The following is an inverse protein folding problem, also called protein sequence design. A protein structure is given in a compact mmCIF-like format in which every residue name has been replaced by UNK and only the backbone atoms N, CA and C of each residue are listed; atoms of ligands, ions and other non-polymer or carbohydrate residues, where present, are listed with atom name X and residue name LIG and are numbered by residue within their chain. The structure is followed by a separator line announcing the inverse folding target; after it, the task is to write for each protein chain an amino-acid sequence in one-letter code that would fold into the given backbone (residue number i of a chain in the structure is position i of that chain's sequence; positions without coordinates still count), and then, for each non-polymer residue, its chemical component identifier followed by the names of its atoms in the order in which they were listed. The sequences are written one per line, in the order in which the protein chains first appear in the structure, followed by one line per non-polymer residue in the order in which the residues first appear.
data_IF_842117980104
#
_entry.id   IF_842117980104
#
_cell.length_a   1.000
_cell.length_b   1.000
_cell.length_c   1.000
_cell.angle_alpha   90.00
_cell.angle_beta   90.00
_cell.angle_gamma   90.00
#
_symmetry.space_group_name_H-M   'P 1'
#
loop_
_entity.id
_entity.type
_entity.pdbx_description
1 polymer ?
#
# COMPACT_ATOMS: atom_id res chain seq x y z
N UNK A 1 -21.57 -6.12 18.21
CA UNK A 1 -20.69 -6.04 17.03
C UNK A 1 -20.55 -4.89 17.07
N UNK A 2 -18.45 -5.29 16.74
CA UNK A 2 -17.35 -4.27 16.65
C UNK A 2 -18.25 -3.87 15.60
N UNK A 3 -18.07 -2.72 15.06
CA UNK A 3 -18.54 -2.17 13.84
C UNK A 3 -17.49 -2.11 12.87
N UNK A 4 -16.83 -2.08 13.44
CA UNK A 4 -15.02 -2.18 12.78
C UNK A 4 -14.46 -3.26 12.91
N UNK A 5 -13.12 -3.01 11.99
CA UNK A 5 -12.53 -4.11 11.62
C UNK A 5 -10.64 -3.33 11.59
N UNK A 6 -9.90 -3.99 12.08
CA UNK A 6 -8.65 -3.30 12.08
C UNK A 6 -7.58 -4.32 11.24
N UNK A 7 -6.89 -3.40 10.35
CA UNK A 7 -6.00 -4.15 8.92
C UNK A 7 -4.47 -3.46 9.47
N UNK A 8 -3.72 -4.49 9.23
CA UNK A 8 -2.47 -3.94 9.18
C UNK A 8 -2.37 -4.04 8.15
N UNK A 9 -1.06 -3.10 7.23
CA UNK A 9 -0.86 -2.45 5.94
C UNK A 9 0.52 -2.14 6.06
N UNK A 10 1.11 -2.93 5.08
CA UNK A 10 2.72 -2.20 4.44
C UNK A 10 2.86 -2.05 3.11
N UNK A 11 3.29 -1.01 2.58
CA UNK A 11 3.49 -0.88 1.39
C UNK A 11 5.24 -1.02 1.06
N UNK A 12 5.26 -1.73 -0.35
CA UNK A 12 6.67 -2.10 -1.09
C UNK A 12 7.10 -1.37 -2.14
N UNK A 13 8.11 -1.44 -2.45
CA UNK A 13 8.79 -1.43 -3.62
C UNK A 13 9.32 -2.60 -4.20
N UNK A 14 9.96 -2.44 -5.70
CA UNK A 14 10.65 -3.94 -5.89
C UNK A 14 11.90 -3.84 -5.52
N UNK A 15 12.36 -4.67 -5.43
CA UNK A 15 13.94 -4.81 -4.75
C UNK A 15 14.87 -5.80 -6.08
N UNK A 16 14.65 -6.20 -7.15
CA UNK A 16 15.24 -6.49 -8.27
C UNK A 16 14.85 -8.20 -7.93
N UNK A 17 15.89 -9.19 -7.87
CA UNK A 17 15.65 -10.19 -7.63
C UNK A 17 15.30 -10.74 -6.59
N UNK A 18 15.63 -9.79 -5.36
CA UNK A 18 15.16 -10.02 -3.80
C UNK A 18 13.49 -9.79 -3.51
N UNK A 19 13.14 -9.83 -4.69
CA UNK A 19 11.77 -9.51 -4.85
C UNK A 19 11.10 -8.09 -4.15
N UNK A 20 10.21 -7.90 -2.68
CA UNK A 20 9.99 -6.93 -2.25
C UNK A 20 10.44 -6.01 -0.95
N UNK A 21 10.92 -4.84 -0.98
CA UNK A 21 11.84 -4.21 -0.14
C UNK A 21 10.48 -3.19 0.72
N UNK A 22 10.70 -2.92 1.86
CA UNK A 22 9.60 -1.54 2.34
C UNK A 22 9.94 -0.41 1.42
N UNK A 23 8.90 0.32 1.18
CA UNK A 23 8.81 1.37 0.90
C UNK A 23 9.58 2.90 0.77
N UNK A 24 10.52 3.40 -0.03
CA UNK A 24 10.96 4.46 0.58
C UNK A 24 11.97 4.58 1.30
N UNK A 25 12.66 5.78 1.75
CA UNK A 25 13.65 5.37 2.92
C UNK A 25 12.86 5.82 4.51
N UNK A 26 12.17 5.81 4.46
CA UNK A 26 11.13 5.94 5.61
C UNK A 26 9.88 4.69 6.01
N UNK A 27 10.85 3.22 5.69
CA UNK A 27 9.81 2.55 6.09
C UNK A 27 8.26 2.93 6.95
N UNK A 28 8.91 3.33 8.21
CA UNK A 28 8.34 3.38 9.13
C UNK A 28 6.68 4.02 8.81
N UNK A 29 6.96 5.10 7.88
CA UNK A 29 5.64 5.88 7.60
C UNK A 29 4.98 4.94 6.52
N UNK A 30 5.12 4.27 6.12
CA UNK A 30 4.26 3.55 5.01
C UNK A 30 4.35 1.75 5.74
N UNK A 31 4.12 1.73 7.15
CA UNK A 31 3.67 0.78 7.49
C UNK A 31 2.84 0.93 8.51
N UNK A 32 1.87 0.13 9.25
CA UNK A 32 1.27 0.76 10.41
C UNK A 32 -0.51 -0.63 10.34
N UNK A 33 -1.26 0.49 11.35
CA UNK A 33 -2.57 0.04 11.18
C UNK A 33 -3.25 0.74 10.68
N UNK A 34 -5.11 0.47 10.75
CA UNK A 34 -5.94 1.35 9.59
C UNK A 34 -7.25 0.22 10.47
N UNK A 35 -7.99 1.27 11.04
CA UNK A 35 -9.48 0.79 11.42
C UNK A 35 -10.69 1.50 10.89
N UNK A 36 -11.45 0.50 10.07
CA UNK A 36 -12.34 0.78 9.21
C UNK A 36 -13.89 -0.04 9.61
N UNK A 37 -15.05 0.52 8.71
CA UNK A 37 -16.19 -0.22 8.93
C UNK A 37 -15.76 -1.61 8.37
N UNK A 38 -16.54 -2.65 9.76
CA UNK A 38 -16.40 -4.08 9.40
C UNK A 38 -18.03 -4.19 8.00
N UNK A 39 -17.27 -4.14 6.74
CA UNK A 39 -18.44 -4.27 5.56
C UNK A 39 -17.84 -5.10 4.71
N UNK A 40 -18.30 -5.67 3.27
CA UNK A 40 -17.46 -6.26 2.40
C UNK A 40 -16.75 -5.67 1.86
N UNK A 41 -16.77 -4.12 1.98
CA UNK A 41 -15.93 -3.45 1.61
C UNK A 41 -14.75 -3.04 1.80
N UNK A 42 -14.98 -3.20 3.45
CA UNK A 42 -13.73 -2.56 4.38
C UNK A 42 -12.31 -2.46 4.40
N UNK A 43 -11.64 -3.93 3.67
CA UNK A 43 -10.71 -3.88 2.96
C UNK A 43 -10.40 -3.09 1.71
N UNK A 44 -11.60 -2.63 1.40
CA UNK A 44 -11.03 -1.85 -0.33
C UNK A 44 -10.79 -0.65 0.12
N UNK A 45 -11.79 -0.13 1.14
CA UNK A 45 -11.78 1.21 1.63
C UNK A 45 -10.22 1.61 2.31
N UNK A 46 -10.08 0.52 3.06
CA UNK A 46 -8.75 0.62 3.67
C UNK A 46 -7.53 0.77 2.64
N UNK A 47 -7.26 0.23 1.65
CA UNK A 47 -6.32 0.45 0.66
C UNK A 47 -6.55 1.79 0.04
N UNK A 48 -8.00 2.16 -0.20
CA UNK A 48 -8.08 3.31 -1.11
C UNK A 48 -7.31 4.54 -0.22
N UNK A 49 -7.61 4.31 1.05
CA UNK A 49 -7.30 5.39 2.09
C UNK A 49 -5.65 5.04 2.21
N UNK A 50 -4.91 3.95 2.11
CA UNK A 50 -3.35 3.76 1.76
C UNK A 50 -2.95 4.54 0.66
N UNK A 51 -3.56 4.12 -0.59
CA UNK A 51 -3.60 4.50 -2.01
C UNK A 51 -3.31 6.06 -1.91
N UNK A 52 -4.47 6.61 -1.78
CA UNK A 52 -4.64 8.40 -1.51
C UNK A 52 -3.38 8.91 -0.87
N UNK A 53 -3.13 8.45 0.35
CA UNK A 53 -1.85 8.89 1.11
C UNK A 53 -0.72 8.56 0.44
N UNK A 54 -0.26 7.84 -0.38
CA UNK A 54 0.92 7.79 -1.29
C UNK A 54 0.55 8.27 -2.48
N UNK A 55 -0.64 8.43 -3.26
CA UNK A 55 -0.38 9.13 -4.19
C UNK A 55 -0.22 10.75 -3.53
N UNK A 56 -0.86 10.97 -2.62
CA UNK A 56 -0.41 12.70 -2.05
C UNK A 56 0.96 12.79 -1.84
N UNK A 57 1.57 12.03 -1.08
CA UNK A 57 3.45 11.72 -1.16
C UNK A 57 3.91 11.80 -2.26
N UNK A 58 3.47 11.19 -3.58
CA UNK A 58 4.19 11.47 -4.84
C UNK A 58 4.02 12.81 -5.09
N UNK A 59 2.96 13.61 -5.17
CA UNK A 59 2.64 14.78 -5.81
C UNK A 59 3.36 15.76 -4.77
N UNK A 60 3.75 15.59 -3.39
CA UNK A 60 4.47 16.58 -2.58
C UNK A 60 5.27 15.91 -2.93
N UNK A 61 6.37 15.30 -3.05
CA UNK A 61 8.02 14.45 -3.81
C UNK A 61 8.05 15.12 -5.28
N UNK A 62 7.17 15.28 -5.68
CA UNK A 62 7.56 15.25 -7.50
C UNK A 62 6.82 13.73 -7.98
N UNK A 63 6.09 13.89 -9.17
CA UNK A 63 5.67 12.51 -9.27
C UNK A 63 6.97 11.61 -10.48
N UNK A 64 7.30 12.72 -10.55
CA UNK A 64 8.70 12.48 -11.84
C UNK A 64 9.45 10.85 -10.56
N UNK A 65 9.67 11.15 -9.06
CA UNK A 65 10.14 10.26 -7.99
C UNK A 65 9.13 8.88 -7.64
N UNK A 66 8.09 9.53 -8.22
CA UNK A 66 7.01 8.64 -8.06
C UNK A 66 7.45 6.63 -8.29
N UNK A 67 7.63 5.58 -7.53
CA UNK A 67 8.13 4.31 -7.63
C UNK A 67 6.77 3.29 -7.55
N UNK A 68 6.59 2.34 -8.26
CA UNK A 68 6.44 1.01 -8.92
C UNK A 68 6.25 1.02 -6.43
N UNK A 69 4.76 0.35 -6.55
CA UNK A 69 5.26 0.20 -5.29
C UNK A 69 3.57 -1.12 -5.17
N UNK A 70 3.37 -1.77 -4.06
CA UNK A 70 2.31 -2.58 -3.58
C UNK A 70 2.04 -2.39 -2.38
N UNK A 71 1.06 -2.32 -1.86
CA UNK A 71 0.20 -2.22 -0.72
C UNK A 71 -0.28 -3.77 -0.13
N UNK A 72 0.14 -4.04 0.66
CA UNK A 72 -0.15 -5.52 1.64
C UNK A 72 -0.88 -4.92 2.47
N UNK A 73 -2.37 -5.97 3.03
CA UNK A 73 -3.17 -5.77 3.73
C UNK A 73 -3.32 -6.80 4.22
N UNK A 74 -3.50 -6.88 6.01
CA UNK A 74 -3.93 -8.35 6.71
C UNK A 74 -4.36 -7.85 7.89
N UNK A 75 -5.33 -9.24 7.74
CA UNK A 75 -6.37 -9.45 9.04
C UNK A 75 -5.30 -8.95 10.17
N UNK A 76 -6.13 -8.20 11.33
CA UNK A 76 -5.51 -8.17 12.07
C UNK A 76 -3.84 -7.58 12.59
N UNK A 77 -3.05 -8.68 12.11
CA UNK A 77 -1.19 -8.40 12.14
C UNK A 77 -0.74 -9.00 11.26
N UNK A 78 0.61 -8.08 10.90
CA UNK A 78 1.25 -8.00 9.79
C UNK A 78 2.39 -9.84 9.66
N UNK A 79 1.53 -10.26 8.52
CA UNK A 79 2.26 -11.77 8.27
C UNK A 79 3.53 -11.44 6.78
N UNK A 80 3.98 -12.39 6.45
CA UNK A 80 4.59 -12.40 5.40
C UNK A 80 3.88 -12.19 4.29
N UNK A 81 4.76 -11.31 3.46
CA UNK A 81 4.10 -10.88 2.02
C UNK A 81 3.00 -11.97 1.40
N UNK A 82 3.59 -13.04 1.40
CA UNK A 82 2.29 -14.38 0.72
C UNK A 82 1.20 -14.53 1.38
N UNK A 83 0.94 -13.95 2.46
CA UNK A 83 -0.09 -14.39 3.79
C UNK A 83 -1.18 -12.85 3.57
N UNK A 84 -0.88 -11.85 2.98
CA UNK A 84 -1.64 -10.73 2.82
C UNK A 84 -3.02 -11.62 2.37
N UNK A 85 -4.04 -10.83 2.93
CA UNK A 85 -5.40 -11.08 2.43
C UNK A 85 -5.96 -10.49 1.19
N UNK A 86 -5.08 -9.08 0.94
CA UNK A 86 -5.46 -8.17 -0.27
C UNK A 86 -4.15 -7.44 -0.81
N UNK A 87 -3.87 -7.36 -1.87
CA UNK A 87 -2.81 -7.02 -2.62
C UNK A 87 -3.08 -5.88 -3.40
N UNK A 88 -2.58 -5.12 -3.54
CA UNK A 88 -2.77 -4.32 -4.60
C UNK A 88 -1.33 -3.55 -5.61
N UNK A 89 -1.07 -3.31 -6.78
CA UNK A 89 -0.07 -2.85 -7.29
C UNK A 89 -0.13 -1.53 -7.77
N UNK A 90 0.50 -0.71 -7.49
CA UNK A 90 0.29 0.91 -7.53
C UNK A 90 1.33 1.25 -8.76
N UNK A 91 0.99 1.24 -9.69
CA UNK A 91 2.14 1.87 -10.55
C UNK A 91 2.06 4.00 -11.18
N UNK A 92 3.35 4.19 -11.08
CA UNK A 92 2.78 5.54 -11.78
C UNK A 92 2.85 5.55 -13.04
N UNK A 93 2.03 6.21 -13.89
CA UNK A 93 2.30 6.63 -15.00
C UNK A 93 3.58 6.54 -16.13
N UNK A 94 3.53 5.40 -16.66
CA UNK A 94 5.12 5.82 -17.26
C UNK A 94 4.37 7.04 -18.69
N UNK A 95 5.32 7.56 -18.62
CA UNK A 95 5.38 8.60 -19.57
C UNK A 95 5.73 7.66 -21.02
N UNK A 96 5.64 6.28 -21.44
CA UNK A 96 6.66 5.74 -22.90
C UNK A 96 5.12 5.04 -23.30
N UNK A 97 4.23 5.81 -23.39
CA UNK A 97 3.12 5.96 -24.33
C UNK A 97 3.29 7.52 -25.37
N UNK A 98 4.39 7.90 -25.64
CA UNK A 98 4.42 8.45 -26.62
C UNK A 98 5.55 8.04 -27.63
N UNK A 99 4.56 7.67 -28.79
CA UNK A 99 4.95 6.61 -29.35
C UNK A 99 4.95 7.93 -30.84
#
# INVERSE_FOLDING_TARGET
MDTNTDWTYGVFEPHGSEGWRPYGSDPGRWQGAITVPDTAEGAKHAIGLIVSDLMTEWERASLSRAMHARVFLWHDEAGELKDADFVVEVRPRSGFDAA
#
